data_IF_882541397136
#
_entry.id   IF_882541397136
#
_cell.length_a   1.000
_cell.length_b   1.000
_cell.length_c   1.000
_cell.angle_alpha   90.00
_cell.angle_beta   90.00
_cell.angle_gamma   90.00
#
_symmetry.space_group_name_H-M   'P 1'
#
loop_
_entity.id
_entity.type
_entity.pdbx_description
1 polymer ?
#
# COMPACT_ATOMS: atom_id res chain seq x y z
N UNK A 1 -3.30 8.57 9.72
CA UNK A 1 -2.13 8.74 10.37
C UNK A 1 -1.28 9.21 8.89
N UNK A 2 -0.51 10.05 9.14
CA UNK A 2 0.65 9.78 8.07
C UNK A 2 1.71 9.04 7.75
N UNK A 3 1.35 8.21 7.39
CA UNK A 3 2.67 7.26 7.04
C UNK A 3 4.25 7.87 6.70
N UNK A 4 4.10 8.31 5.11
CA UNK A 4 5.12 8.72 4.81
C UNK A 4 5.14 10.60 4.90
N UNK A 5 6.07 11.28 6.33
CA UNK A 5 6.25 12.76 6.44
C UNK A 5 6.90 13.32 5.02
N UNK A 6 7.78 12.82 4.54
CA UNK A 6 8.41 13.44 2.93
C UNK A 6 7.21 13.29 1.78
N UNK A 7 6.47 12.53 1.72
CA UNK A 7 5.71 13.23 0.60
C UNK A 7 4.25 12.97 1.05
N UNK A 8 3.84 13.32 2.45
CA UNK A 8 2.44 13.64 2.82
C UNK A 8 1.79 12.11 2.75
N UNK A 9 1.89 11.16 2.39
CA UNK A 9 1.53 10.18 2.53
C UNK A 9 0.49 9.42 3.55
N UNK A 10 -1.02 9.45 3.31
CA UNK A 10 -1.99 9.05 4.84
C UNK A 10 -1.78 7.37 4.62
N UNK A 11 -1.74 6.65 5.97
CA UNK A 11 -2.48 5.25 5.92
C UNK A 11 -3.96 5.09 4.81
N UNK A 12 -4.68 5.97 5.03
CA UNK A 12 -5.90 5.90 3.81
C UNK A 12 -5.58 5.95 2.14
N UNK A 13 -4.54 6.71 2.07
CA UNK A 13 -4.03 6.74 0.91
C UNK A 13 -3.64 5.34 0.54
N UNK A 14 -2.82 4.93 1.48
CA UNK A 14 -2.22 3.23 0.71
C UNK A 14 -3.67 2.42 1.02
N UNK A 15 -4.36 2.46 1.98
CA UNK A 15 -5.26 1.40 1.66
C UNK A 15 -6.25 1.69 0.42
N UNK A 16 -6.31 2.42 0.09
CA UNK A 16 -7.67 2.90 -1.00
C UNK A 16 -6.69 2.46 -2.09
N UNK A 17 -5.23 2.46 -1.92
CA UNK A 17 -4.35 1.98 -3.68
C UNK A 17 -4.57 0.79 -3.65
N UNK A 18 -4.28 0.12 -1.73
CA UNK A 18 -4.47 -1.46 -1.82
C UNK A 18 -5.50 -1.73 -2.36
N UNK A 19 -7.01 -1.26 -2.21
CA UNK A 19 -8.61 -2.13 -2.82
C UNK A 19 -8.34 -1.68 -4.55
N UNK A 20 -7.74 -0.74 -4.58
CA UNK A 20 -8.11 -0.10 -5.91
C UNK A 20 -7.24 -0.93 -7.12
N UNK A 21 -5.72 -0.98 -6.60
CA UNK A 21 -5.11 -1.97 -7.65
C UNK A 21 -4.35 -2.75 -7.34
N UNK A 22 -4.50 -3.82 -6.31
CA UNK A 22 -3.57 -4.63 -5.41
C UNK A 22 -2.84 -5.30 -5.93
N UNK A 23 -1.67 -4.41 -5.68
CA UNK A 23 -0.46 -4.34 -6.14
C UNK A 23 0.24 -5.68 -5.07
N UNK A 24 0.62 -6.08 -6.00
CA UNK A 24 1.50 -7.68 -5.69
C UNK A 24 3.18 -7.65 -5.19
N UNK A 25 3.27 -6.34 -5.26
CA UNK A 25 4.61 -6.08 -4.74
C UNK A 25 4.51 -4.67 -4.20
N UNK A 26 5.41 -4.27 -3.09
CA UNK A 26 5.70 -2.54 -2.83
C UNK A 26 6.14 -1.86 -3.95
N UNK A 27 7.08 -2.41 -4.73
CA UNK A 27 7.42 -1.74 -5.88
C UNK A 27 6.38 -1.48 -6.78
N UNK A 28 5.44 -1.98 -6.96
CA UNK A 28 3.83 -1.78 -7.64
C UNK A 28 3.28 -0.36 -6.68
N UNK A 29 2.60 -1.25 -5.32
CA UNK A 29 2.56 -0.05 -4.44
C UNK A 29 3.10 1.71 -4.59
N UNK A 30 4.37 1.59 -4.83
CA UNK A 30 5.47 3.05 -5.42
C UNK A 30 4.64 3.85 -6.65
N UNK A 31 4.44 3.12 -7.62
CA UNK A 31 3.54 3.86 -8.72
C UNK A 31 2.41 4.32 -8.29
N UNK A 32 1.70 3.82 -7.59
CA UNK A 32 0.51 4.48 -6.89
C UNK A 32 0.23 5.57 -5.97
N UNK A 33 1.16 5.44 -4.91
CA UNK A 33 1.45 6.00 -3.88
C UNK A 33 2.98 6.64 -3.72
N UNK A 34 3.51 7.69 -3.60
CA UNK A 34 5.12 8.04 -3.71
C UNK A 34 5.09 7.74 -2.85
N UNK A 35 5.10 6.13 -1.73
CA UNK A 35 5.56 6.05 -0.54
C UNK A 35 7.56 5.24 0.09
N UNK A 36 8.08 6.18 0.76
CA UNK A 36 9.42 5.54 0.38
C UNK A 36 10.24 5.42 -0.49
N UNK A 37 9.69 6.74 -1.17
CA UNK A 37 11.08 7.64 -2.34
C UNK A 37 11.84 8.72 -2.12
N UNK A 38 11.88 9.28 -1.24
CA UNK A 38 12.82 9.68 0.05
C UNK A 38 13.45 9.10 0.92
N UNK A 39 13.31 9.47 2.25
CA UNK A 39 14.04 8.77 2.90
C UNK A 39 13.96 7.35 3.60
N UNK A 40 12.97 6.35 3.27
CA UNK A 40 12.49 5.07 3.53
C UNK A 40 12.04 4.73 4.78
N UNK A 41 11.86 5.67 5.64
CA UNK A 41 11.53 5.86 6.94
C UNK A 41 10.09 4.77 6.87
N UNK A 42 9.25 4.99 6.55
CA UNK A 42 8.18 4.90 6.10
C UNK A 42 7.88 3.32 5.34
N UNK A 43 8.68 2.50 5.10
CA UNK A 43 8.81 1.63 4.11
C UNK A 43 8.30 0.48 5.11
N UNK A 44 9.06 0.24 5.99
CA UNK A 44 8.57 -0.78 7.37
C UNK A 44 6.75 -1.14 7.57
N UNK A 45 6.52 0.16 7.58
CA UNK A 45 4.95 0.72 8.26
C UNK A 45 3.94 0.29 7.02
N UNK A 46 4.55 1.50 5.93
CA UNK A 46 3.91 1.03 4.66
C UNK A 46 3.52 -0.23 4.26
N UNK A 47 4.62 -1.10 3.98
CA UNK A 47 4.29 -2.60 3.77
C UNK A 47 3.35 -3.61 4.59
N UNK A 48 3.56 -3.09 5.93
CA UNK A 48 2.77 -3.79 6.85
C UNK A 48 1.31 -3.68 6.40
N UNK A 49 0.61 -2.00 6.52
CA UNK A 49 -0.64 -1.83 6.09
C UNK A 49 -0.92 -2.47 4.03
N UNK A 50 0.05 -2.58 3.55
CA UNK A 50 -0.23 -3.14 2.40
C UNK A 50 -0.50 -4.57 2.24
N UNK A 51 0.22 -5.26 3.47
CA UNK A 51 0.17 -6.86 3.72
C UNK A 51 -1.00 -7.26 4.36
N UNK A 52 -1.54 -6.20 5.32
CA UNK A 52 -2.76 -6.29 5.97
C UNK A 52 -3.78 -6.24 5.22
N UNK A 53 -3.77 -5.41 4.14
CA UNK A 53 -5.34 -4.87 3.30
C UNK A 53 -5.04 -5.85 2.69
N UNK A 54 -4.20 -6.45 1.76
CA UNK A 54 -4.30 -7.34 0.59
C UNK A 54 -4.92 -8.94 1.58
N UNK A 55 -4.41 -8.95 2.98
CA UNK A 55 -5.21 -10.34 3.55
C UNK A 55 -6.98 -10.22 3.83
N UNK A 56 -7.26 -8.59 3.71
CA UNK A 56 -8.75 -8.76 3.92
C UNK A 56 -9.49 -8.45 2.54
N UNK A 57 -9.23 -8.51 1.38
CA UNK A 57 -9.71 -8.41 -0.09
C UNK A 57 -9.91 -9.85 -0.37
N UNK A 58 -11.03 -10.14 -0.30
CA UNK A 58 -11.03 -11.43 -0.90
C UNK A 58 -10.66 -11.78 -2.01
N UNK A 59 -10.18 -13.14 -2.17
CA UNK A 59 -9.79 -13.61 -3.64
C UNK A 59 -10.98 -14.50 -4.17
N UNK A 60 -11.66 -13.63 -5.01
CA UNK A 60 -12.18 -14.15 -5.75
C UNK A 60 -11.72 -15.47 -6.89
N UNK A 61 -10.73 -16.24 -6.50
CA UNK A 61 -10.45 -17.12 -7.03
C UNK A 61 -11.31 -18.01 -7.94
N UNK A 62 -12.02 -18.06 -9.19
CA UNK A 62 -12.78 -18.96 -9.73
C UNK A 62 -14.54 -19.19 -9.09
N UNK A 63 -15.20 -18.29 -10.10
CA UNK A 63 -16.27 -18.48 -10.16
C UNK A 63 -16.49 -18.70 -11.55
N UNK A 64 -16.59 -20.05 -11.82
CA UNK A 64 -17.06 -20.69 -13.12
C UNK A 64 -15.98 -20.22 -14.44
#
# INVERSE_FOLDING_TARGET
MYVCLCNSVSDKAIRQAVHRYQPKTFQQLRNFVPVGTQCGKCIRVARQIMEDELQLIPQFDNIA
#
